data_IF_853835272888
#
_entry.id   IF_853835272888
#
_cell.length_a   1.000
_cell.length_b   1.000
_cell.length_c   1.000
_cell.angle_alpha   90.00
_cell.angle_beta   90.00
_cell.angle_gamma   90.00
#
_symmetry.space_group_name_H-M   'P 1'
#
loop_
_entity.id
_entity.type
_entity.pdbx_description
1 polymer ?
#
# COMPACT_ATOMS: atom_id res chain seq x y z
N UNK A 1 55.58 -51.24 56.64
CA UNK A 1 56.65 -51.88 56.37
C UNK A 1 55.71 -52.17 54.91
N UNK A 2 55.77 -51.34 53.82
CA UNK A 2 55.46 -51.92 52.55
C UNK A 2 55.41 -53.08 51.77
N UNK A 3 54.55 -53.63 51.13
CA UNK A 3 55.35 -55.18 50.24
C UNK A 3 55.83 -54.69 48.79
N UNK A 4 56.81 -55.22 48.32
CA UNK A 4 57.43 -54.66 47.26
C UNK A 4 56.44 -54.68 46.36
N UNK A 5 56.06 -54.16 45.56
CA UNK A 5 55.30 -53.82 44.41
C UNK A 5 55.93 -53.52 42.90
N UNK A 6 55.67 -53.83 41.95
CA UNK A 6 56.25 -53.88 40.80
C UNK A 6 55.34 -53.39 39.28
N UNK A 7 55.01 -52.79 38.75
CA UNK A 7 54.49 -52.69 37.12
C UNK A 7 55.44 -52.92 36.41
N UNK A 8 54.97 -54.07 35.28
CA UNK A 8 55.86 -54.47 34.20
C UNK A 8 54.97 -54.57 33.04
N UNK A 9 55.19 -53.53 31.91
CA UNK A 9 54.89 -53.84 30.19
C UNK A 9 54.58 -54.90 29.85
N UNK A 10 53.37 -55.06 29.33
CA UNK A 10 52.81 -56.57 28.29
C UNK A 10 53.71 -57.22 27.99
N UNK A 11 55.40 -57.01 27.90
CA UNK A 11 56.63 -57.48 27.21
C UNK A 11 57.33 -57.82 28.91
N UNK A 12 57.01 -57.98 29.88
CA UNK A 12 57.48 -58.08 31.09
C UNK A 12 58.81 -56.91 31.77
N UNK A 13 58.72 -56.00 30.44
CA UNK A 13 60.03 -54.36 31.78
C UNK A 13 59.29 -53.66 32.80
N UNK A 14 59.99 -53.91 33.42
CA UNK A 14 59.71 -52.68 34.44
C UNK A 14 59.68 -51.34 33.66
N UNK A 15 58.48 -51.11 34.09
CA UNK A 15 57.83 -49.30 34.13
C UNK A 15 58.64 -48.39 34.93
N UNK A 16 58.86 -48.67 36.21
CA UNK A 16 59.68 -47.73 36.89
C UNK A 16 60.69 -48.73 37.56
N UNK A 17 61.96 -47.91 38.59
CA UNK A 17 63.00 -47.93 38.77
C UNK A 17 63.72 -49.67 38.94
N UNK A 18 64.94 -49.94 38.52
CA UNK A 18 64.98 -51.62 38.53
C UNK A 18 66.06 -52.15 40.36
N UNK A 19 64.87 -51.95 41.17
CA UNK A 19 65.51 -52.26 42.19
C UNK A 19 65.41 -53.87 42.27
N UNK A 20 66.04 -54.97 42.63
CA UNK A 20 66.19 -55.81 43.05
C UNK A 20 65.79 -56.40 43.80
N UNK A 21 64.72 -57.32 44.15
CA UNK A 21 63.54 -57.34 44.86
C UNK A 21 63.88 -59.23 44.86
N UNK A 22 64.47 -59.02 45.99
CA UNK A 22 65.35 -60.73 46.40
C UNK A 22 63.98 -61.41 47.39
N UNK A 23 62.77 -61.46 46.55
CA UNK A 23 61.91 -62.00 47.43
C UNK A 23 60.91 -62.45 46.19
N UNK A 24 60.34 -63.58 46.30
CA UNK A 24 59.50 -64.78 45.32
C UNK A 24 58.17 -63.84 44.90
N UNK A 25 58.07 -63.25 43.75
CA UNK A 25 56.69 -62.27 43.79
C UNK A 25 55.99 -62.92 42.95
N UNK A 26 55.11 -62.98 42.89
CA UNK A 26 53.43 -63.31 42.32
C UNK A 26 53.47 -62.21 40.95
N UNK A 27 52.86 -62.79 40.06
CA UNK A 27 52.68 -61.84 38.57
C UNK A 27 51.38 -62.02 38.51
N UNK A 28 50.20 -61.01 37.95
CA UNK A 28 48.98 -61.12 37.82
C UNK A 28 48.81 -60.21 36.44
N UNK A 29 48.09 -60.41 35.31
CA UNK A 29 48.18 -59.44 34.60
C UNK A 29 46.83 -58.43 34.57
N UNK A 30 47.60 -56.95 34.08
CA UNK A 30 47.07 -56.03 33.95
C UNK A 30 46.11 -55.98 32.72
N UNK A 31 44.67 -56.21 32.67
CA UNK A 31 43.92 -56.11 31.34
C UNK A 31 42.96 -54.84 31.15
N UNK A 32 43.27 -54.20 29.15
CA UNK A 32 42.37 -53.41 29.12
C UNK A 32 41.57 -53.95 28.30
N UNK A 33 40.14 -54.27 28.66
CA UNK A 33 39.02 -55.16 27.87
C UNK A 33 39.74 -56.55 28.23
N UNK A 34 40.48 -56.85 26.90
CA UNK A 34 40.58 -58.22 26.37
C UNK A 34 42.67 -58.39 25.99
N UNK A 35 42.95 -57.45 25.90
CA UNK A 35 44.37 -57.01 25.84
C UNK A 35 45.16 -57.13 27.15
N UNK A 36 46.11 -57.57 27.27
CA UNK A 36 47.17 -57.73 28.54
C UNK A 36 48.43 -56.34 28.30
N UNK A 37 48.00 -55.43 28.95
CA UNK A 37 48.90 -54.07 29.25
C UNK A 37 49.85 -54.02 29.94
N UNK A 38 50.54 -55.00 30.55
CA UNK A 38 50.97 -55.18 31.84
C UNK A 38 50.60 -56.52 32.96
N UNK A 39 51.35 -55.93 33.55
CA UNK A 39 51.73 -57.07 35.11
C UNK A 39 51.72 -56.03 35.64
N UNK A 40 51.16 -56.62 37.25
CA UNK A 40 51.28 -56.14 38.89
C UNK A 40 52.06 -57.52 38.82
N UNK A 41 53.45 -57.35 39.74
CA UNK A 41 54.02 -58.39 40.82
C UNK A 41 54.47 -57.69 41.99
N UNK A 42 54.06 -58.60 42.95
CA UNK A 42 54.17 -58.41 44.36
C UNK A 42 54.18 -59.61 45.42
N UNK A 43 55.38 -59.25 46.34
CA UNK A 43 55.21 -60.33 47.68
C UNK A 43 54.26 -60.62 48.09
N UNK A 44 53.29 -60.88 47.33
CA UNK A 44 51.82 -61.61 48.12
C UNK A 44 51.19 -62.67 47.71
N UNK A 45 49.91 -62.73 48.49
CA UNK A 45 49.19 -64.24 47.74
C UNK A 45 48.52 -63.57 46.71
N UNK A 46 48.15 -64.61 45.72
CA UNK A 46 47.26 -64.45 44.29
C UNK A 46 45.87 -63.62 44.51
N UNK A 47 45.49 -63.79 45.68
CA UNK A 47 44.23 -63.04 46.12
C UNK A 47 43.98 -61.84 45.73
N UNK A 48 45.16 -61.66 46.66
CA UNK A 48 45.66 -59.92 47.39
C UNK A 48 45.91 -59.07 46.02
N UNK A 49 46.55 -59.74 45.19
CA UNK A 49 47.37 -59.11 43.59
C UNK A 49 46.20 -58.76 42.81
N UNK A 50 45.46 -60.10 42.62
CA UNK A 50 43.78 -60.19 42.04
C UNK A 50 43.17 -58.78 42.24
N UNK A 51 42.53 -59.25 43.36
CA UNK A 51 41.92 -57.97 43.97
C UNK A 51 42.69 -56.74 43.42
N UNK A 52 44.36 -56.01 43.69
CA UNK A 52 44.59 -54.91 43.39
C UNK A 52 44.63 -54.98 42.01
N UNK A 53 44.45 -55.79 41.15
CA UNK A 53 44.68 -55.89 39.75
C UNK A 53 42.87 -55.60 39.23
N UNK A 54 42.06 -55.95 40.27
CA UNK A 54 40.77 -55.65 39.90
C UNK A 54 40.29 -54.24 40.11
N UNK A 55 41.10 -53.65 41.37
CA UNK A 55 40.56 -52.23 41.55
C UNK A 55 41.55 -51.33 40.13
N UNK A 56 42.90 -51.66 40.16
CA UNK A 56 43.64 -50.95 38.72
C UNK A 56 42.80 -50.98 37.55
N UNK A 57 42.59 -52.00 36.76
CA UNK A 57 41.55 -52.12 36.05
C UNK A 57 39.98 -51.59 36.23
N UNK A 58 39.50 -51.79 37.01
CA UNK A 58 38.37 -50.23 37.72
C UNK A 58 38.23 -48.96 37.22
N UNK A 59 40.04 -48.66 37.46
CA UNK A 59 40.19 -47.29 37.46
C UNK A 59 40.62 -47.03 36.22
N UNK A 60 41.07 -48.01 35.40
CA UNK A 60 41.46 -47.50 34.18
C UNK A 60 40.16 -47.46 33.18
N UNK A 61 39.47 -48.28 33.19
CA UNK A 61 37.87 -48.45 32.73
C UNK A 61 36.59 -47.79 32.89
N UNK A 62 37.04 -47.17 34.37
CA UNK A 62 36.37 -45.89 34.84
C UNK A 62 36.99 -44.35 33.90
N UNK A 63 38.15 -44.29 34.31
CA UNK A 63 38.36 -42.93 33.26
C UNK A 63 38.50 -43.08 31.74
N UNK A 64 38.59 -44.19 31.35
CA UNK A 64 38.14 -44.06 29.96
C UNK A 64 36.88 -44.00 29.77
N UNK A 65 35.90 -44.60 30.34
CA UNK A 65 34.10 -44.52 30.17
C UNK A 65 34.25 -42.71 30.14
N UNK A 66 34.93 -42.57 31.26
CA UNK A 66 34.44 -40.51 31.34
C UNK A 66 35.04 -40.27 30.33
N UNK A 67 36.20 -40.34 29.74
CA UNK A 67 37.00 -39.45 28.46
C UNK A 67 35.74 -39.95 27.51
N UNK A 68 35.79 -41.02 27.24
CA UNK A 68 34.58 -41.08 25.94
C UNK A 68 33.50 -40.65 26.08
N UNK A 69 33.13 -40.26 27.35
CA UNK A 69 31.23 -39.47 27.13
C UNK A 69 31.78 -38.17 27.02
N UNK A 70 32.78 -37.60 28.00
CA UNK A 70 32.73 -36.33 27.79
C UNK A 70 33.41 -35.77 26.06
N UNK A 71 34.13 -36.71 25.91
CA UNK A 71 34.46 -36.28 24.29
C UNK A 71 33.94 -36.67 23.52
N UNK A 72 32.00 -37.29 22.93
CA UNK A 72 30.90 -37.53 22.50
C UNK A 72 30.32 -36.29 23.19
N UNK A 73 30.05 -35.96 24.32
CA UNK A 73 29.53 -34.68 24.18
C UNK A 73 29.79 -33.14 24.12
N UNK A 74 30.88 -33.07 23.97
CA UNK A 74 32.26 -32.02 23.24
C UNK A 74 31.57 -32.24 21.91
N UNK A 75 32.04 -33.19 20.92
CA UNK A 75 31.35 -33.33 19.76
C UNK A 75 29.66 -33.09 19.00
N UNK A 76 29.30 -33.43 20.31
CA UNK A 76 27.91 -33.40 19.86
C UNK A 76 27.19 -31.90 20.08
N UNK A 77 28.07 -30.70 21.00
CA UNK A 77 28.01 -29.46 21.72
C UNK A 77 28.18 -28.93 20.13
N UNK A 78 29.68 -29.25 19.49
CA UNK A 78 29.99 -28.58 18.56
C UNK A 78 29.26 -28.29 17.11
N UNK A 79 28.72 -29.53 16.92
CA UNK A 79 28.19 -29.99 15.78
C UNK A 79 26.25 -29.12 16.11
N UNK A 80 25.96 -29.66 17.03
CA UNK A 80 24.81 -28.64 17.29
C UNK A 80 24.75 -26.83 17.00
N UNK A 81 26.22 -27.04 17.67
CA UNK A 81 26.61 -24.99 17.51
C UNK A 81 26.78 -24.42 15.79
N UNK A 82 27.36 -25.79 15.62
CA UNK A 82 27.26 -25.43 13.97
C UNK A 82 26.15 -25.63 13.35
N UNK A 83 25.11 -26.06 13.87
CA UNK A 83 23.82 -26.16 13.14
C UNK A 83 23.31 -25.04 12.87
N UNK A 84 22.77 -24.75 14.46
CA UNK A 84 22.36 -23.58 14.78
C UNK A 84 23.25 -22.21 14.38
N UNK A 85 24.37 -22.36 14.02
CA UNK A 85 24.77 -21.26 13.44
C UNK A 85 24.23 -20.97 11.99
N UNK A 86 24.56 -22.70 11.26
CA UNK A 86 23.74 -21.85 9.64
C UNK A 86 22.68 -21.63 9.85
N UNK A 87 21.52 -22.06 10.59
CA UNK A 87 20.28 -21.82 10.77
C UNK A 87 20.20 -20.49 11.03
N UNK A 88 20.89 -19.57 12.07
CA UNK A 88 20.71 -18.13 12.07
C UNK A 88 21.52 -17.59 10.76
N UNK A 89 22.11 -18.47 9.92
CA UNK A 89 22.74 -17.40 8.67
C UNK A 89 21.73 -17.43 7.58
N UNK A 90 21.08 -18.20 7.56
CA UNK A 90 19.73 -18.74 6.96
C UNK A 90 18.52 -17.71 7.10
N UNK A 91 17.64 -17.78 8.53
CA UNK A 91 17.28 -16.50 9.09
C UNK A 91 17.54 -15.23 8.21
N UNK A 92 18.76 -14.91 8.98
CA UNK A 92 19.22 -13.71 8.65
C UNK A 92 19.04 -12.98 6.72
N UNK A 93 19.41 -13.94 6.35
CA UNK A 93 19.50 -13.93 4.61
C UNK A 93 18.27 -13.96 4.52
N UNK A 94 16.95 -14.49 4.86
CA UNK A 94 15.28 -14.56 4.85
C UNK A 94 14.52 -12.85 5.38
N UNK A 95 15.24 -13.01 6.38
CA UNK A 95 14.53 -11.49 6.84
C UNK A 95 15.01 -10.67 6.21
N UNK A 96 16.67 -10.50 6.03
CA UNK A 96 17.02 -9.29 5.19
C UNK A 96 16.07 -9.33 3.61
N UNK A 97 15.81 -10.49 2.71
CA UNK A 97 15.10 -10.82 1.52
C UNK A 97 13.28 -10.24 1.66
N UNK A 98 12.83 -10.42 2.90
CA UNK A 98 11.54 -10.34 3.89
C UNK A 98 11.17 -8.88 3.52
N UNK A 99 12.51 -7.79 4.29
CA UNK A 99 12.37 -6.84 4.56
C UNK A 99 12.56 -5.73 3.54
N UNK A 100 13.23 -6.11 2.21
CA UNK A 100 13.49 -5.83 0.58
C UNK A 100 12.40 -5.81 0.36
N UNK A 101 11.95 -6.74 0.34
CA UNK A 101 10.43 -7.25 -0.45
C UNK A 101 9.22 -6.07 0.10
N UNK A 102 9.04 -6.04 1.27
CA UNK A 102 8.41 -5.11 2.04
C UNK A 102 8.34 -3.61 1.95
N UNK A 103 9.55 -3.59 1.89
CA UNK A 103 10.16 -2.16 1.40
C UNK A 103 9.69 -1.60 0.36
N UNK A 104 10.06 -2.61 -1.13
CA UNK A 104 9.72 -2.33 -2.56
C UNK A 104 8.03 -2.51 -2.70
N UNK A 105 7.38 -3.68 -1.74
CA UNK A 105 6.11 -3.67 -1.64
C UNK A 105 4.98 -1.74 -1.37
N UNK A 106 5.90 -1.82 -0.24
CA UNK A 106 4.83 -0.40 0.45
C UNK A 106 5.57 0.71 -0.73
N UNK A 107 6.80 0.71 -1.35
CA UNK A 107 6.90 1.86 -2.52
C UNK A 107 6.07 1.72 -3.42
N UNK A 108 5.94 0.61 -4.03
CA UNK A 108 4.97 -0.13 -5.50
C UNK A 108 3.14 0.64 -4.99
N UNK A 109 2.89 0.50 -3.72
CA UNK A 109 1.64 1.06 -3.60
C UNK A 109 1.44 2.18 -3.02
N UNK A 110 2.19 2.90 -2.70
CA UNK A 110 2.56 4.45 -2.52
C UNK A 110 2.39 4.55 -3.92
N UNK A 111 3.66 4.35 -5.09
CA UNK A 111 3.17 4.72 -6.60
C UNK A 111 2.12 4.85 -7.16
N UNK A 112 1.37 3.32 -6.55
CA UNK A 112 -0.29 3.25 -7.52
C UNK A 112 -1.27 4.08 -6.44
N UNK A 113 -1.20 4.33 -5.26
CA UNK A 113 -2.18 4.91 -4.83
C UNK A 113 -2.19 6.74 -5.47
N UNK A 114 -0.99 7.02 -5.16
CA UNK A 114 -0.68 8.49 -6.29
C UNK A 114 -1.51 8.57 -7.57
N UNK A 115 -1.29 7.36 -8.59
CA UNK A 115 -1.64 7.33 -9.55
C UNK A 115 -3.24 6.93 -10.13
N UNK A 116 -3.49 6.45 -8.61
CA UNK A 116 -5.01 6.38 -8.71
C UNK A 116 -5.70 7.96 -8.10
N UNK A 117 -4.98 8.32 -7.22
CA UNK A 117 -5.98 9.82 -6.93
C UNK A 117 -5.77 11.05 -7.47
N UNK A 118 -4.08 10.73 -8.65
CA UNK A 118 -4.42 11.61 -9.58
C UNK A 118 -5.15 11.41 -10.69
N UNK A 119 -5.46 9.84 -11.02
CA UNK A 119 -6.73 9.76 -12.28
C UNK A 119 -7.92 9.89 -11.69
N UNK A 120 -8.20 9.54 -10.58
CA UNK A 120 -9.71 10.08 -9.90
C UNK A 120 -9.77 12.28 -9.87
N UNK A 121 -9.12 12.45 -9.65
CA UNK A 121 -8.90 13.84 -9.50
C UNK A 121 -8.91 14.60 -10.83
N UNK A 122 -8.55 13.85 -12.45
CA UNK A 122 -8.83 14.32 -13.23
C UNK A 122 -10.34 13.38 -14.07
N UNK A 123 -11.19 12.62 -13.25
CA UNK A 123 -12.32 12.00 -13.60
C UNK A 123 -13.15 13.02 -13.16
N UNK A 124 -12.75 13.63 -11.77
CA UNK A 124 -13.69 14.44 -11.39
C UNK A 124 -13.90 15.90 -11.91
N UNK A 125 -12.27 16.90 -12.33
CA UNK A 125 -12.74 17.50 -12.97
C UNK A 125 -13.07 17.51 -14.65
N UNK A 126 -12.89 16.57 -15.36
CA UNK A 126 -13.34 16.06 -16.47
C UNK A 126 -15.38 16.01 -16.30
N UNK A 127 -15.77 15.32 -15.44
CA UNK A 127 -17.31 15.32 -14.95
C UNK A 127 -17.94 16.33 -14.66
N UNK A 128 -17.39 17.17 -13.72
CA UNK A 128 -17.66 18.51 -13.53
C UNK A 128 -17.34 19.46 -15.09
N UNK A 129 -16.67 19.52 -15.65
CA UNK A 129 -16.60 20.17 -17.42
C UNK A 129 -17.69 19.71 -18.12
N UNK A 130 -17.94 18.52 -18.21
CA UNK A 130 -19.06 18.07 -18.69
C UNK A 130 -19.99 17.95 -18.57
N UNK A 131 -20.80 18.24 -16.94
CA UNK A 131 -21.67 18.78 -16.26
C UNK A 131 -22.15 20.16 -16.82
N UNK A 132 -21.32 21.19 -16.63
CA UNK A 132 -21.01 22.28 -16.99
C UNK A 132 -21.49 22.92 -18.34
N UNK A 133 -20.66 21.77 -19.39
CA UNK A 133 -20.93 21.88 -20.85
C UNK A 133 -22.50 21.49 -21.00
N UNK A 134 -23.41 20.52 -20.73
CA UNK A 134 -24.59 20.09 -20.90
C UNK A 134 -25.24 21.26 -20.05
N UNK A 135 -25.17 21.33 -18.64
CA UNK A 135 -25.90 22.80 -18.24
C UNK A 135 -25.51 24.35 -19.38
N UNK A 136 -24.16 24.84 -20.06
CA UNK A 136 -24.33 25.47 -21.00
C UNK A 136 -25.23 25.17 -22.20
N UNK A 137 -25.15 23.94 -22.65
CA UNK A 137 -26.05 23.77 -23.75
C UNK A 137 -27.36 24.15 -23.81
N UNK A 138 -27.95 23.94 -22.35
CA UNK A 138 -29.76 23.94 -21.94
C UNK A 138 -29.92 25.08 -22.05
N UNK A 139 -29.06 25.86 -21.19
CA UNK A 139 -29.23 27.31 -21.05
C UNK A 139 -28.89 28.23 -22.46
N UNK A 140 -28.13 27.63 -23.25
CA UNK A 140 -28.32 28.21 -25.05
C UNK A 140 -29.30 28.01 -25.25
N UNK A 141 -29.93 26.83 -25.31
CA UNK A 141 -31.66 26.43 -26.00
C UNK A 141 -32.77 27.11 -25.35
N UNK A 142 -32.49 27.33 -23.82
CA UNK A 142 -33.38 28.00 -23.36
C UNK A 142 -33.34 29.43 -23.83
N UNK A 143 -32.83 30.30 -23.75
CA UNK A 143 -32.44 31.24 -24.60
C UNK A 143 -32.89 31.26 -25.60
N UNK A 144 -32.25 30.68 -26.91
CA UNK A 144 -32.20 30.76 -28.11
C UNK A 144 -33.81 30.60 -28.40
N UNK A 145 -34.90 30.00 -27.55
CA UNK A 145 -35.81 29.76 -27.95
C UNK A 145 -36.69 31.12 -27.74
N UNK A 146 -36.75 31.94 -27.05
CA UNK A 146 -37.27 33.24 -26.52
C UNK A 146 -37.10 33.89 -27.98
N UNK A 147 -35.51 34.60 -28.29
CA UNK A 147 -34.49 35.11 -29.04
C UNK A 147 -35.88 34.81 -30.60
N UNK A 148 -35.87 33.31 -31.00
CA UNK A 148 -36.49 32.95 -32.46
C UNK A 148 -38.04 33.95 -32.42
N UNK A 149 -38.82 33.51 -31.38
CA UNK A 149 -40.17 34.37 -31.47
C UNK A 149 -40.14 35.53 -31.44
N UNK A 150 -38.81 36.38 -30.57
CA UNK A 150 -39.09 38.22 -30.34
C UNK A 150 -38.76 37.97 -31.84
N UNK A 151 -37.81 37.68 -32.83
CA UNK A 151 -37.45 38.06 -33.83
C UNK A 151 -37.97 37.86 -34.71
N UNK A 152 -39.21 36.60 -34.77
CA UNK A 152 -40.33 36.26 -35.84
C UNK A 152 -40.89 37.30 -35.68
N UNK A 153 -41.91 38.03 -34.17
CA UNK A 153 -42.43 38.80 -34.04
C UNK A 153 -42.17 40.48 -34.86
N UNK A 154 -41.17 40.45 -34.17
CA UNK A 154 -40.29 41.88 -35.05
C UNK A 154 -40.39 42.33 -36.20
N UNK A 155 -40.38 40.45 -36.94
CA UNK A 155 -40.11 41.14 -38.62
C UNK A 155 -41.58 40.71 -39.07
N UNK A 156 -42.52 40.48 -38.15
CA UNK A 156 -44.31 40.57 -38.55
C UNK A 156 -44.23 42.14 -38.39
N UNK A 157 -43.69 42.48 -37.47
CA UNK A 157 -44.26 44.08 -36.64
C UNK A 157 -43.92 45.24 -38.00
N UNK A 158 -42.52 45.06 -38.12
CA UNK A 158 -41.72 46.05 -39.21
C UNK A 158 -43.00 45.97 -40.45
N UNK A 159 -43.46 44.49 -40.94
CA UNK A 159 -44.07 44.71 -42.46
C UNK A 159 -45.61 45.20 -41.44
N UNK A 160 -45.89 45.21 -41.03
CA UNK A 160 -47.22 46.46 -40.26
C UNK A 160 -47.10 47.65 -39.97
N UNK A 161 -45.57 47.93 -40.06
CA UNK A 161 -45.49 49.66 -39.44
C UNK A 161 -45.03 49.81 -41.22
N UNK A 162 -44.65 48.91 -42.28
CA UNK A 162 -44.61 49.70 -43.74
C UNK A 162 -46.31 49.90 -44.12
N UNK A 163 -46.81 49.54 -43.71
CA UNK A 163 -48.67 49.42 -44.14
C UNK A 163 -49.30 50.58 -43.02
N UNK A 164 -48.92 50.81 -42.16
CA UNK A 164 -48.82 51.63 -41.21
C UNK A 164 -48.33 52.87 -41.58
N UNK A 165 -46.99 53.03 -42.34
CA UNK A 165 -46.71 53.70 -42.79
C UNK A 165 -47.17 55.09 -43.94
N UNK A 166 -47.65 53.62 -45.12
CA UNK A 166 -48.38 53.62 -46.36
C UNK A 166 -49.63 54.85 -46.03
N UNK A 167 -50.91 54.41 -44.88
CA UNK A 167 -51.89 55.11 -44.55
C UNK A 167 -51.08 56.79 -43.74
N UNK A 168 -50.34 56.50 -43.25
CA UNK A 168 -49.97 57.43 -42.35
C UNK A 168 -49.74 58.90 -43.65
N UNK A 169 -48.94 58.21 -44.63
CA UNK A 169 -48.61 59.22 -45.75
C UNK A 169 -49.73 59.64 -46.39
N UNK A 170 -50.67 58.41 -46.69
CA UNK A 170 -52.29 58.89 -47.46
C UNK A 170 -52.92 59.86 -46.54
N UNK A 171 -52.83 60.34 -45.41
CA UNK A 171 -53.65 61.37 -44.24
C UNK A 171 -52.29 62.10 -44.57
N UNK A 172 -51.42 62.54 -44.30
CA UNK A 172 -50.50 63.80 -44.41
C UNK A 172 -50.71 63.94 -45.82
N UNK A 173 -50.95 63.55 -47.09
CA UNK A 173 -51.25 64.43 -48.23
C UNK A 173 -52.46 64.65 -48.50
N UNK A 174 -53.77 64.83 -46.96
CA UNK A 174 -55.33 65.01 -47.68
C UNK A 174 -55.92 64.48 -48.31
N UNK A 175 -55.52 63.05 -48.64
CA UNK A 175 -56.91 62.39 -49.43
C UNK A 175 -58.16 62.42 -48.45
N UNK A 176 -59.33 62.66 -49.82
CA UNK A 176 -60.41 62.72 -49.52
C UNK A 176 -60.54 61.21 -47.99
N UNK A 177 -61.90 61.53 -47.35
CA UNK A 177 -61.91 61.16 -46.31
C UNK A 177 -62.29 59.64 -46.60
N UNK A 178 -63.39 59.58 -48.00
CA UNK A 178 -63.81 57.98 -48.54
C UNK A 178 -62.99 57.11 -48.78
N UNK A 179 -61.35 57.58 -49.53
CA UNK A 179 -60.54 57.11 -49.76
C UNK A 179 -59.36 56.41 -48.53
N UNK A 180 -59.46 57.42 -47.80
CA UNK A 180 -58.89 57.16 -46.55
C UNK A 180 -59.59 55.86 -45.78
N UNK A 181 -61.27 56.10 -45.45
CA UNK A 181 -61.64 54.85 -45.17
C UNK A 181 -61.50 53.30 -46.32
N UNK A 182 -61.82 53.32 -47.00
CA UNK A 182 -61.51 52.49 -48.05
C UNK A 182 -60.51 51.88 -47.94
N UNK A 183 -58.94 52.30 -47.27
CA UNK A 183 -57.81 51.94 -47.04
C UNK A 183 -57.19 51.67 -46.27
N UNK A 184 -58.19 51.93 -44.99
CA UNK A 184 -58.50 51.45 -43.59
C UNK A 184 -58.90 49.81 -43.71
N UNK A 185 -60.19 50.08 -44.36
CA UNK A 185 -60.81 48.02 -44.86
C UNK A 185 -60.11 47.89 -45.58
N UNK A 186 -59.91 47.85 -46.79
CA UNK A 186 -58.77 46.95 -47.54
C UNK A 186 -57.39 46.62 -46.82
N UNK A 187 -56.67 47.48 -45.80
CA UNK A 187 -55.42 46.82 -45.43
C UNK A 187 -55.92 45.96 -44.23
N UNK A 188 -57.26 45.77 -43.67
CA UNK A 188 -57.84 45.31 -42.15
C UNK A 188 -57.05 46.32 -41.03
N UNK A 189 -56.91 47.43 -41.32
CA UNK A 189 -55.97 48.24 -40.25
C UNK A 189 -56.51 47.62 -38.54
N UNK A 190 -57.88 47.10 -38.51
CA UNK A 190 -58.30 47.35 -37.03
C UNK A 190 -57.71 45.88 -36.56
N UNK A 191 -57.48 44.72 -37.08
CA UNK A 191 -56.81 43.59 -37.24
C UNK A 191 -55.14 43.92 -36.90
N UNK A 192 -54.48 44.63 -38.15
CA UNK A 192 -52.96 44.64 -37.97
C UNK A 192 -52.78 45.89 -36.55
N UNK A 193 -53.69 46.60 -36.03
CA UNK A 193 -53.19 47.10 -35.09
C UNK A 193 -53.23 46.30 -33.53
N UNK A 194 -54.33 45.36 -33.52
CA UNK A 194 -54.68 44.93 -32.91
C UNK A 194 -53.26 43.61 -32.82
N UNK A 195 -52.95 43.40 -33.27
CA UNK A 195 -51.91 42.00 -33.73
C UNK A 195 -50.43 42.79 -33.44
N UNK A 196 -50.24 43.91 -34.20
CA UNK A 196 -48.93 44.88 -33.34
C UNK A 196 -49.06 44.33 -32.26
N UNK A 197 -49.65 45.20 -31.41
CA UNK A 197 -49.77 45.17 -30.25
C UNK A 197 -49.66 43.76 -29.55
N UNK A 198 -49.97 42.68 -29.70
CA UNK A 198 -50.11 41.10 -29.26
C UNK A 198 -48.12 41.09 -29.60
N UNK A 199 -48.06 41.17 -30.79
CA UNK A 199 -46.25 40.50 -30.99
C UNK A 199 -45.73 41.84 -30.14
N UNK A 200 -45.68 43.03 -30.26
CA UNK A 200 -44.87 43.69 -29.17
C UNK A 200 -44.94 43.42 -27.98
N UNK A 201 -45.88 42.69 -26.92
CA UNK A 201 -46.05 42.60 -25.79
C UNK A 201 -45.82 41.51 -25.91
N UNK A 202 -45.71 40.44 -26.27
CA UNK A 202 -45.21 38.75 -26.43
C UNK A 202 -43.54 39.48 -26.81
N UNK A 203 -42.78 40.23 -27.66
CA UNK A 203 -41.50 40.07 -27.69
C UNK A 203 -40.87 41.13 -26.92
N UNK A 204 -41.50 41.45 -25.99
CA UNK A 204 -41.08 42.29 -24.67
C UNK A 204 -41.28 40.71 -23.54
N UNK A 205 -42.20 40.22 -22.90
CA UNK A 205 -42.11 39.37 -22.61
C UNK A 205 -41.23 38.08 -22.67
N UNK A 206 -40.83 37.93 -24.04
CA UNK A 206 -39.64 37.00 -24.50
C UNK A 206 -38.38 37.63 -24.22
N UNK A 207 -38.30 38.87 -23.76
CA UNK A 207 -36.94 39.63 -23.71
C UNK A 207 -36.69 39.40 -22.01
N UNK A 208 -37.62 39.59 -21.08
CA UNK A 208 -37.90 39.92 -19.94
C UNK A 208 -37.68 38.33 -19.80
N UNK A 209 -37.56 37.14 -19.96
CA UNK A 209 -38.00 35.71 -20.25
C UNK A 209 -36.26 35.55 -20.12
N UNK A 210 -35.37 35.46 -21.16
CA UNK A 210 -34.27 36.07 -21.38
C UNK A 210 -33.14 36.39 -20.13
N UNK A 211 -33.89 38.06 -19.44
CA UNK A 211 -33.15 38.64 -18.69
C UNK A 211 -33.33 37.69 -17.22
N UNK A 212 -34.33 37.02 -17.43
CA UNK A 212 -34.22 36.47 -16.30
C UNK A 212 -33.50 34.70 -16.49
N UNK A 213 -33.74 33.97 -17.23
CA UNK A 213 -32.38 32.96 -17.60
C UNK A 213 -31.01 33.32 -17.24
N UNK A 214 -30.30 34.71 -17.42
CA UNK A 214 -29.36 34.74 -17.60
C UNK A 214 -28.62 35.75 -16.37
N UNK A 215 -29.69 36.09 -15.39
CA UNK A 215 -29.78 36.27 -13.56
C UNK A 215 -29.93 35.22 -12.98
N UNK A 216 -30.27 34.18 -12.92
CA UNK A 216 -30.54 32.91 -12.69
C UNK A 216 -29.21 32.20 -12.65
N UNK A 217 -28.67 32.07 -13.96
CA UNK A 217 -27.23 31.49 -14.10
C UNK A 217 -26.13 32.50 -13.91
N UNK A 218 -26.21 33.56 -13.70
CA UNK A 218 -25.13 34.18 -12.42
C UNK A 218 -25.29 33.80 -10.90
N UNK A 219 -25.84 33.69 -10.65
CA UNK A 219 -26.40 33.21 -9.17
C UNK A 219 -26.15 31.84 -8.81
N UNK A 220 -26.26 30.70 -10.31
CA UNK A 220 -25.05 29.42 -10.02
C UNK A 220 -23.51 29.45 -9.83
N UNK A 221 -23.37 30.06 -10.76
CA UNK A 221 -21.76 30.45 -10.53
C UNK A 221 -20.86 31.49 -9.54
N UNK A 222 -21.72 31.50 -8.59
CA UNK A 222 -21.33 32.20 -7.30
C UNK A 222 -21.37 31.01 -5.90
N UNK A 223 -22.20 30.24 -6.10
CA UNK A 223 -22.21 29.41 -4.88
C UNK A 223 -21.16 28.65 -5.45
N UNK A 224 -20.81 27.81 -6.07
CA UNK A 224 -19.78 26.60 -5.72
C UNK A 224 -18.38 26.88 -5.74
N UNK A 225 -17.87 27.98 -5.10
CA UNK A 225 -16.83 28.36 -4.73
C UNK A 225 -16.55 28.02 -3.05
N UNK A 226 -17.99 28.25 -2.53
CA UNK A 226 -17.92 27.81 -1.10
C UNK A 226 -17.82 26.48 -0.51
N UNK A 227 -18.04 25.64 -1.55
CA UNK A 227 -18.00 24.17 -1.35
C UNK A 227 -16.69 23.06 -1.14
N UNK A 228 -15.56 24.15 -2.48
CA UNK A 228 -14.24 23.36 -2.13
C UNK A 228 -13.50 23.31 -1.08
N UNK A 229 -14.06 23.86 0.05
CA UNK A 229 -13.27 24.08 1.21
C UNK A 229 -13.58 23.11 2.56
N UNK A 230 -14.61 22.18 1.82
CA UNK A 230 -14.74 21.22 2.85
C UNK A 230 -14.81 19.83 2.91
N UNK A 231 -14.18 19.42 1.49
CA UNK A 231 -13.79 17.83 1.25
C UNK A 231 -12.42 17.42 1.29
N UNK A 232 -11.99 18.52 1.86
CA UNK A 232 -10.29 17.80 2.32
C UNK A 232 -9.95 18.12 3.22
N UNK A 233 -9.84 17.17 4.55
CA UNK A 233 -9.64 17.45 5.49
C UNK A 233 -7.56 16.86 5.11
N UNK A 234 -6.98 18.05 5.88
CA UNK A 234 -5.65 17.95 5.60
C UNK A 234 -5.28 16.35 6.31
N UNK A 235 -4.79 15.05 5.97
CA UNK A 235 -4.46 14.07 5.98
C UNK A 235 -2.73 14.39 6.44
N UNK A 236 -2.62 15.20 7.81
CA UNK A 236 -1.53 15.37 8.27
C UNK A 236 -1.16 14.14 9.59
N UNK A 237 -1.72 13.18 9.07
CA UNK A 237 -0.90 12.30 10.71
C UNK A 237 -0.44 10.71 9.99
N UNK A 238 0.73 10.42 9.70
CA UNK A 238 1.33 9.46 9.30
C UNK A 238 3.04 9.40 9.42
N UNK A 239 3.44 10.71 9.35
CA UNK A 239 4.78 10.71 9.38
C UNK A 239 5.86 10.42 10.62
N UNK A 240 5.48 10.38 12.21
CA UNK A 240 5.58 11.05 13.53
C UNK A 240 5.70 9.10 14.03
N UNK A 241 5.91 8.23 13.53
CA UNK A 241 5.83 6.85 14.57
C UNK A 241 6.76 5.86 13.96
N UNK A 242 7.51 6.27 12.96
CA UNK A 242 9.31 5.18 13.08
C UNK A 242 10.26 5.70 13.31
N UNK A 243 10.36 6.45 13.86
CA UNK A 243 11.41 6.97 15.04
C UNK A 243 11.33 6.94 16.49
N UNK A 244 10.85 5.97 16.93
CA UNK A 244 11.27 5.30 18.23
C UNK A 244 10.97 3.62 18.52
N UNK A 245 12.04 3.05 18.22
CA UNK A 245 12.15 1.99 19.65
C UNK A 245 13.62 2.03 19.58
N UNK A 246 14.51 1.30 20.60
CA UNK A 246 15.73 1.47 20.98
C UNK A 246 16.41 0.05 20.21
#
# INVERSE_FOLDING_TARGET
>A
MGVPVRLTSHQGQPLFEEKEIGVEMMRAPLRNELEIVGFLEAAAPVERLMMAVGLVELLVQSGRRYLMTSTLHLQTIADDYKTLQQEHAELLKSEAKYRELTQRLEQRVEEQVSVIETAQRRLYENEKLVSVGQLAAGVAHEINTPIGFVMSNLSSARSYLETIQKLAGAIRSKQDVGALQTAWEENDMDFILDDFDKLMGESIGGIERVASIVADLRGFSGIDRGQEFLRHPPNRQRKLRRMALP
#
